data_IF_572027126878
#
_entry.id   IF_572027126878
#
_cell.length_a   1.000
_cell.length_b   1.000
_cell.length_c   1.000
_cell.angle_alpha   90.00
_cell.angle_beta   90.00
_cell.angle_gamma   90.00
#
_symmetry.space_group_name_H-M   'P 1'
#
loop_
_entity.id
_entity.type
_entity.pdbx_description
1 polymer ?
#
# COMPACT_ATOMS: atom_id res chain seq x y z
N UNK A 1 9.30 4.22 -9.83
CA UNK A 1 9.03 5.09 -8.52
C UNK A 1 8.27 3.76 -7.88
N UNK A 2 7.53 3.03 -8.11
CA UNK A 2 6.19 1.77 -7.75
C UNK A 2 7.62 0.98 -6.83
N UNK A 3 8.25 0.80 -8.03
CA UNK A 3 9.46 -0.57 -7.66
C UNK A 3 10.19 0.19 -6.87
N UNK A 4 10.85 1.22 -6.96
CA UNK A 4 11.74 1.57 -5.56
C UNK A 4 10.96 1.65 -4.16
N UNK A 5 9.72 2.55 -4.22
CA UNK A 5 9.38 2.24 -3.05
C UNK A 5 8.65 1.12 -2.86
N UNK A 6 8.52 0.09 -3.34
CA UNK A 6 8.12 -1.31 -3.22
C UNK A 6 9.23 -2.29 -2.78
N UNK A 7 10.64 -1.67 -3.19
CA UNK A 7 11.78 -2.55 -3.03
C UNK A 7 12.19 -1.98 -1.26
N UNK A 8 11.34 -0.70 -1.03
CA UNK A 8 11.92 -0.61 0.37
C UNK A 8 11.28 -1.21 1.67
N UNK A 9 9.96 -1.28 1.53
CA UNK A 9 9.33 -2.07 1.98
C UNK A 9 9.55 -3.89 2.30
N UNK A 10 9.98 -3.95 1.37
CA UNK A 10 10.48 -5.44 0.87
C UNK A 10 12.09 -5.88 1.71
N UNK A 11 12.66 -4.66 1.86
CA UNK A 11 13.87 -4.73 2.89
C UNK A 11 13.16 -5.11 4.40
N UNK A 12 11.90 -4.69 4.89
CA UNK A 12 11.72 -4.98 6.65
C UNK A 12 11.18 -6.33 6.04
N UNK A 13 11.00 -7.05 5.27
CA UNK A 13 10.29 -8.63 5.04
C UNK A 13 11.12 -9.49 4.90
N UNK A 14 12.55 -8.77 5.14
CA UNK A 14 13.89 -10.04 5.01
C UNK A 14 14.42 -10.25 6.29
N UNK A 15 13.73 -9.34 7.53
CA UNK A 15 14.43 -8.97 8.88
C UNK A 15 13.17 -9.75 9.65
N UNK A 16 13.77 -10.49 10.96
CA UNK A 16 12.76 -11.07 11.78
C UNK A 16 12.19 -9.81 12.39
N UNK A 17 11.10 -9.50 13.23
CA UNK A 17 10.36 -8.70 14.23
C UNK A 17 11.18 -7.89 15.09
N UNK A 18 12.46 -8.71 15.88
CA UNK A 18 13.14 -7.89 16.71
C UNK A 18 14.37 -7.15 15.93
N UNK A 19 14.95 -7.78 14.62
CA UNK A 19 15.68 -6.71 14.02
C UNK A 19 14.69 -5.16 13.44
N UNK A 20 13.68 -5.59 13.05
CA UNK A 20 13.12 -4.53 12.46
C UNK A 20 12.98 -3.40 13.59
N UNK A 21 12.44 -3.94 14.88
CA UNK A 21 12.33 -3.05 16.03
C UNK A 21 13.30 -2.59 16.40
N UNK A 22 14.41 -2.89 16.80
CA UNK A 22 15.79 -1.84 16.79
C UNK A 22 16.45 -1.29 15.18
N UNK A 23 16.08 -1.54 14.39
CA UNK A 23 16.68 -0.79 13.40
C UNK A 23 16.05 0.52 12.83
N UNK A 24 16.41 1.46 13.31
CA UNK A 24 15.28 2.96 13.28
C UNK A 24 15.75 3.34 11.68
N UNK A 25 16.64 2.82 11.61
CA UNK A 25 16.87 3.22 9.79
C UNK A 25 15.61 2.85 8.67
N UNK A 26 15.98 1.42 9.07
CA UNK A 26 15.24 0.36 8.48
C UNK A 26 13.80 0.60 8.45
N UNK A 27 13.14 0.67 9.58
CA UNK A 27 11.81 1.10 10.01
C UNK A 27 11.85 2.66 9.29
N UNK A 28 12.04 3.92 8.99
CA UNK A 28 12.02 5.03 8.57
C UNK A 28 12.02 4.72 6.93
N UNK A 29 12.52 3.93 6.49
CA UNK A 29 13.06 3.42 5.11
C UNK A 29 11.44 2.66 4.98
N UNK A 30 10.87 2.12 5.57
CA UNK A 30 10.03 1.28 4.94
C UNK A 30 8.94 1.70 5.59
N UNK A 31 8.39 3.04 6.64
CA UNK A 31 7.57 3.51 6.23
C UNK A 31 7.22 4.65 5.20
N UNK A 32 8.56 5.24 5.01
CA UNK A 32 8.32 6.37 3.38
C UNK A 32 8.41 5.13 2.43
N UNK A 33 8.41 3.40 2.17
CA UNK A 33 8.41 2.98 1.26
C UNK A 33 7.33 2.77 0.97
N UNK A 34 5.98 2.65 2.22
CA UNK A 34 4.69 2.52 2.51
C UNK A 34 4.13 3.39 1.72
N UNK A 35 4.27 5.14 2.55
CA UNK A 35 3.86 6.20 1.89
C UNK A 35 4.18 6.31 0.31
N UNK A 36 5.13 6.21 0.11
CA UNK A 36 5.11 6.11 -1.16
C UNK A 36 4.85 5.67 -2.14
N UNK A 37 4.68 3.90 -2.27
CA UNK A 37 3.76 2.79 -2.78
C UNK A 37 2.57 3.42 -2.87
N UNK A 38 1.94 4.11 -1.59
CA UNK A 38 0.19 4.28 -1.77
C UNK A 38 0.54 5.69 -2.41
N UNK A 39 0.99 6.21 -2.56
CA UNK A 39 0.93 7.70 -3.42
C UNK A 39 1.36 7.51 -4.78
N UNK A 40 2.27 6.50 -5.37
CA UNK A 40 2.38 5.98 -6.65
C UNK A 40 1.24 5.33 -6.69
N UNK A 41 0.28 4.44 -6.22
CA UNK A 41 -0.81 3.67 -6.71
C UNK A 41 -2.27 4.71 -6.72
N UNK A 42 -2.35 5.61 -5.60
CA UNK A 42 -3.71 6.05 -5.48
C UNK A 42 -3.14 7.66 -7.02
N UNK A 43 -2.27 8.06 -7.06
CA UNK A 43 -2.17 8.65 -7.81
C UNK A 43 -2.50 7.96 -9.67
N UNK A 44 -2.21 7.07 -9.60
CA UNK A 44 -3.01 6.21 -10.76
C UNK A 44 -4.29 5.53 -10.39
N UNK A 45 -4.75 5.35 -9.45
CA UNK A 45 -6.35 5.47 -9.01
C UNK A 45 -7.32 6.86 -9.65
N UNK A 46 -6.54 8.24 -9.23
CA UNK A 46 -7.39 9.24 -9.88
C UNK A 46 -7.18 9.33 -10.79
N UNK A 47 -5.71 8.78 -11.77
CA UNK A 47 -6.00 9.16 -13.18
C UNK A 47 -6.98 8.18 -13.98
N UNK A 48 -6.99 7.36 -13.53
CA UNK A 48 -8.07 6.51 -14.06
C UNK A 48 -9.44 6.77 -13.59
N UNK A 49 -9.72 6.92 -12.85
CA UNK A 49 -11.32 7.46 -12.64
C UNK A 49 -12.15 8.44 -12.34
N UNK A 50 -11.02 9.60 -12.19
CA UNK A 50 -10.86 11.08 -12.12
C UNK A 50 -11.72 11.21 -10.10
N UNK A 51 -11.71 10.00 -9.48
CA UNK A 51 -12.28 10.32 -7.42
C UNK A 51 -10.89 10.24 -7.10
N UNK A 52 -11.31 10.19 -5.51
CA UNK A 52 -10.19 9.89 -4.39
C UNK A 52 -10.64 8.97 -3.41
N UNK A 53 -9.87 8.59 -2.51
CA UNK A 53 -10.12 7.65 -1.41
C UNK A 53 -10.69 7.26 -1.85
N UNK A 54 -11.39 6.19 -0.54
CA UNK A 54 -12.56 4.94 -0.45
C UNK A 54 -13.68 5.40 -1.88
N UNK A 55 -13.78 6.70 -2.34
CA UNK A 55 -14.86 6.47 -3.71
C UNK A 55 -14.20 5.72 -5.02
N UNK A 56 -12.82 6.09 -5.17
CA UNK A 56 -12.08 5.74 -6.53
C UNK A 56 -11.98 4.35 -6.11
N UNK A 57 -12.16 3.61 -4.86
CA UNK A 57 -11.85 2.21 -4.97
C UNK A 57 -13.15 1.50 -5.08
N UNK A 58 -14.59 2.05 -4.97
CA UNK A 58 -15.69 1.62 -5.09
C UNK A 58 -16.07 2.11 -6.77
N UNK A 59 -15.23 2.67 -7.28
CA UNK A 59 -15.64 3.47 -9.23
C UNK A 59 -14.77 2.09 -9.30
N UNK A 60 -13.80 1.58 -9.18
CA UNK A 60 -12.94 1.00 -9.52
C UNK A 60 -13.53 -0.42 -9.74
N UNK A 61 -14.12 -0.84 -8.65
CA UNK A 61 -15.25 -2.25 -8.74
C UNK A 61 -16.14 -2.10 -9.20
N UNK A 62 -16.98 -1.16 -9.42
CA UNK A 62 -18.27 -0.88 -10.37
C UNK A 62 -17.39 -1.01 -11.83
N UNK A 63 -16.64 -0.91 -11.86
CA UNK A 63 -16.07 -0.77 -13.52
C UNK A 63 -15.80 -2.08 -13.81
N UNK A 64 -15.35 -3.20 -12.90
CA UNK A 64 -14.83 -4.21 -12.94
C UNK A 64 -13.33 -4.20 -13.69
N UNK A 65 -12.51 -3.41 -12.70
CA UNK A 65 -11.17 -3.14 -13.07
C UNK A 65 -11.02 -4.10 -12.10
N UNK A 66 -11.37 -3.90 -10.96
CA UNK A 66 -10.64 -4.79 -9.68
C UNK A 66 -11.90 -5.75 -9.08
N UNK A 67 -11.69 -6.87 -8.02
CA UNK A 67 -12.91 -8.05 -7.78
C UNK A 67 -13.69 -6.82 -6.85
N UNK A 68 -14.81 -7.29 -6.44
CA UNK A 68 -15.51 -6.30 -5.24
C UNK A 68 -15.09 -6.86 -3.82
N UNK A 69 -14.26 -8.34 -4.17
CA UNK A 69 -13.89 -8.88 -2.64
C UNK A 69 -12.47 -8.53 -2.39
N UNK A 70 -11.94 -7.66 -3.05
CA UNK A 70 -10.91 -6.91 -2.49
C UNK A 70 -11.28 -5.23 -1.83
N UNK A 71 -11.76 -4.91 -2.04
CA UNK A 71 -12.49 -3.68 -2.24
C UNK A 71 -12.04 -3.23 -0.56
N UNK A 72 -12.99 -3.83 0.18
CA UNK A 72 -12.48 -3.95 1.97
C UNK A 72 -10.82 -3.86 2.37
N UNK A 73 -10.58 -4.77 1.58
CA UNK A 73 -8.63 -4.71 2.00
C UNK A 73 -8.03 -3.75 1.65
N UNK A 74 -8.44 -2.76 0.16
CA UNK A 74 -7.85 -2.20 0.12
C UNK A 74 -8.22 -0.80 0.40
N UNK A 75 -9.29 -0.73 1.35
CA UNK A 75 -10.10 0.65 2.46
C UNK A 75 -9.10 0.77 3.48
N UNK A 76 -9.19 -0.64 4.14
CA UNK A 76 -8.18 -1.14 5.60
C UNK A 76 -6.76 -0.84 5.25
N UNK A 77 -6.06 -0.73 3.74
CA UNK A 77 -4.92 -0.38 3.74
C UNK A 77 -4.84 1.06 3.88
N UNK A 78 -6.13 1.37 2.77
CA UNK A 78 -6.05 3.32 3.05
C UNK A 78 -6.06 3.89 4.34
N UNK A 79 -7.13 2.90 4.95
CA UNK A 79 -6.83 3.92 6.40
C UNK A 79 -5.60 4.05 7.40
N UNK A 80 -5.12 2.48 7.10
CA UNK A 80 -3.73 2.19 7.75
C UNK A 80 -2.44 3.28 7.45
N UNK A 81 -2.23 3.14 5.66
CA UNK A 81 -1.45 4.23 5.29
C UNK A 81 -1.52 5.67 6.03
N UNK A 82 -2.53 6.00 6.08
CA UNK A 82 -3.34 7.73 6.65
C UNK A 82 -2.64 7.52 8.26
N UNK A 83 -2.82 6.86 8.49
CA UNK A 83 -2.32 6.82 10.19
C UNK A 83 -1.13 6.57 10.44
N UNK A 84 -0.30 5.58 9.37
CA UNK A 84 1.00 5.06 9.71
C UNK A 84 2.22 5.68 10.75
N UNK A 85 2.47 6.68 10.67
CA UNK A 85 2.99 7.54 11.95
C UNK A 85 2.32 7.19 13.36
N UNK A 86 1.64 6.93 14.10
CA UNK A 86 0.62 6.46 14.97
C UNK A 86 0.32 5.46 15.03
N UNK A 87 0.61 4.00 14.21
CA UNK A 87 0.74 2.82 14.80
C UNK A 87 1.77 2.37 14.95
N UNK A 88 2.05 1.47 16.16
CA UNK A 88 3.10 0.83 16.68
C UNK A 88 4.02 0.02 15.55
N UNK A 89 5.17 -0.27 15.83
CA UNK A 89 5.88 -0.85 14.45
C UNK A 89 5.92 -1.94 14.64
N UNK A 90 5.35 -3.03 15.52
CA UNK A 90 5.05 -4.44 15.52
C UNK A 90 3.84 -4.77 14.52
N UNK A 91 3.03 -3.56 14.48
CA UNK A 91 1.88 -3.72 13.55
C UNK A 91 1.77 -3.60 12.44
N UNK A 92 2.93 -2.32 12.01
CA UNK A 92 3.24 -2.03 10.93
C UNK A 92 4.07 -3.56 10.26
N UNK A 93 4.91 -3.86 11.19
CA UNK A 93 5.75 -5.28 10.39
C UNK A 93 4.97 -6.24 10.47
N UNK A 94 3.52 -6.37 11.09
CA UNK A 94 2.86 -7.88 10.44
C UNK A 94 2.01 -7.94 9.43
N UNK A 95 2.09 -6.09 9.26
CA UNK A 95 1.23 -5.91 7.94
C UNK A 95 1.78 -5.51 6.80
N UNK A 96 3.52 -5.88 6.95
CA UNK A 96 4.52 -5.26 5.24
C UNK A 96 3.70 -5.83 4.06
N UNK A 97 3.63 -7.53 4.22
CA UNK A 97 3.30 -8.26 3.03
C UNK A 97 2.00 -7.99 2.37
N UNK A 98 1.18 -7.56 3.25
CA UNK A 98 -0.27 -7.58 3.01
C UNK A 98 -0.31 -6.39 2.65
N UNK A 99 0.30 -5.07 2.84
CA UNK A 99 -0.13 -4.09 2.47
C UNK A 99 1.09 -3.70 0.46
N UNK A 100 1.85 -4.85 0.89
CA UNK A 100 2.60 -5.15 -0.67
C UNK A 100 1.49 -5.56 -1.23
N UNK A 101 0.76 -6.08 -1.21
CA UNK A 101 0.24 -7.21 -1.60
C UNK A 101 -1.03 -7.00 -2.68
N UNK A 102 -2.04 -5.93 -1.50
CA UNK A 102 -2.94 -5.63 -2.02
C UNK A 102 -2.57 -4.15 -2.74
N UNK A 103 -1.72 -3.33 -2.37
CA UNK A 103 -1.25 -1.97 -3.50
C UNK A 103 -0.43 -2.79 -4.49
N UNK A 104 -0.03 -3.68 -4.84
CA UNK A 104 0.75 -4.48 -5.89
C UNK A 104 -0.45 -4.90 -7.50
N UNK A 105 -1.44 -5.46 -6.45
CA UNK A 105 -2.68 -6.23 -6.51
C UNK A 105 -3.78 -4.89 -7.69
N UNK A 106 -3.66 -3.96 -7.18
CA UNK A 106 -4.45 -2.78 -7.23
C UNK A 106 -3.43 -2.08 -8.35
N UNK A 107 -1.82 -2.39 -8.32
CA UNK A 107 -1.51 -1.40 -9.21
C UNK A 107 -1.59 -2.14 -10.66
N UNK A 108 -1.34 -3.38 -10.86
CA UNK A 108 -1.23 -4.28 -11.98
C UNK A 108 -2.66 -4.16 -12.64
N UNK A 109 -4.08 -4.58 -11.77
CA UNK A 109 -5.17 -4.29 -11.96
C UNK A 109 -5.30 -3.28 -13.12
N UNK A 110 -4.90 -1.65 -12.46
CA UNK A 110 -5.13 -0.65 -13.16
C UNK A 110 -4.04 -0.44 -14.56
N UNK A 111 -2.79 -0.56 -14.09
CA UNK A 111 -1.83 -0.23 -14.94
C UNK A 111 -1.72 -0.65 -16.54
N UNK A 112 -2.96 -1.85 -16.96
CA UNK A 112 -3.03 -2.08 -17.66
C UNK A 112 -4.48 -1.34 -18.81
N UNK A 113 -4.79 -1.09 -18.26
CA UNK A 113 -6.27 -0.41 -18.21
C UNK A 113 -6.17 1.02 -18.29
N UNK A 114 -5.14 2.10 -17.88
CA UNK A 114 -4.76 2.98 -17.33
C UNK A 114 -3.19 3.50 -17.05
#
# INVERSE_FOLDING_TARGET
MFWDHYRLIEQGTKVNLDEFLSNEELKKKVKKGIKGLYTDVMALVERCVNKKGEEAIWELAKLKIISPNIVQELIDVIELVNKIDEIDDSIIYSMLVRIMEDLEELYISISSRC
#
